data_IF_361410850772
#
_entry.id   IF_361410850772
#
_cell.length_a   1.000
_cell.length_b   1.000
_cell.length_c   1.000
_cell.angle_alpha   90.00
_cell.angle_beta   90.00
_cell.angle_gamma   90.00
#
_symmetry.space_group_name_H-M   'P 1'
#
loop_
_entity.id
_entity.type
_entity.pdbx_description
1 polymer ?
#
# COMPACT_ATOMS: atom_id res chain seq x y z
N UNK A 1 -9.55 -15.91 -16.95
CA UNK A 1 -10.22 -14.91 -17.50
C UNK A 1 -10.15 -13.84 -16.29
N UNK A 2 -10.51 -12.68 -16.19
CA UNK A 2 -10.62 -11.74 -15.41
C UNK A 2 -12.39 -11.90 -15.36
N UNK A 3 -13.15 -12.11 -14.16
CA UNK A 3 -14.64 -11.68 -14.04
C UNK A 3 -15.30 -10.62 -15.21
N UNK A 4 -15.93 -10.81 -16.15
CA UNK A 4 -16.81 -9.69 -16.86
C UNK A 4 -17.91 -9.08 -15.38
N UNK A 5 -17.21 -7.88 -15.02
CA UNK A 5 -18.37 -6.68 -14.37
C UNK A 5 -19.83 -6.73 -15.15
N UNK A 6 -19.81 -6.26 -16.41
CA UNK A 6 -21.16 -5.91 -16.99
C UNK A 6 -22.02 -7.30 -16.92
N UNK A 7 -21.63 -8.18 -16.70
CA UNK A 7 -22.47 -9.69 -17.19
C UNK A 7 -23.09 -10.71 -15.55
N UNK A 8 -21.75 -10.04 -14.46
CA UNK A 8 -21.40 -10.70 -13.04
C UNK A 8 -20.73 -9.44 -12.50
N UNK A 9 -21.54 -8.49 -12.29
CA UNK A 9 -20.96 -7.66 -10.85
C UNK A 9 -20.65 -8.45 -9.90
N UNK A 10 -20.16 -7.48 -9.17
CA UNK A 10 -19.45 -7.84 -7.66
C UNK A 10 -20.32 -6.81 -6.84
N UNK A 11 -21.80 -7.18 -6.47
CA UNK A 11 -22.40 -6.46 -5.65
C UNK A 11 -23.04 -7.20 -3.95
N UNK A 12 -22.58 -8.69 -4.15
CA UNK A 12 -23.03 -9.50 -2.91
C UNK A 12 -22.10 -9.49 -1.95
N UNK A 13 -22.49 -9.54 -0.68
CA UNK A 13 -21.85 -9.21 0.35
C UNK A 13 -20.70 -10.03 0.99
N UNK A 14 -20.91 -11.18 0.03
CA UNK A 14 -19.67 -12.31 0.31
C UNK A 14 -18.15 -11.66 -1.12
N UNK A 15 -18.35 -10.55 -1.49
CA UNK A 15 -17.72 -9.85 -2.53
C UNK A 15 -16.78 -8.86 -2.14
N UNK A 16 -16.80 -9.18 -0.77
CA UNK A 16 -16.40 -7.59 0.25
C UNK A 16 -14.94 -7.92 0.37
N UNK A 17 -14.25 -7.31 -0.59
CA UNK A 17 -12.94 -6.84 -0.10
C UNK A 17 -11.90 -7.65 -1.85
N UNK A 18 -12.44 -8.39 -2.32
CA UNK A 18 -11.73 -8.91 -3.36
C UNK A 18 -11.38 -8.13 -4.13
N UNK A 19 -10.32 -8.50 -5.05
CA UNK A 19 -9.46 -7.75 -6.18
C UNK A 19 -10.36 -6.97 -7.36
N UNK A 20 -10.02 -5.68 -7.71
CA UNK A 20 -11.12 -5.12 -8.79
C UNK A 20 -9.71 -4.28 -9.92
N UNK A 21 -9.63 -5.03 -11.60
CA UNK A 21 -10.08 -6.41 -11.84
C UNK A 21 -9.95 -7.71 -10.74
N UNK A 22 -9.99 -8.67 -11.50
CA UNK A 22 -10.36 -9.81 -10.86
C UNK A 22 -8.43 -10.09 -11.45
N UNK A 23 -7.49 -10.24 -10.93
CA UNK A 23 -6.36 -9.43 -11.27
C UNK A 23 -4.85 -9.50 -10.39
N UNK A 24 -3.74 -10.33 -10.13
CA UNK A 24 -2.73 -10.03 -9.58
C UNK A 24 -1.96 -8.70 -9.51
N UNK A 25 -2.68 -7.94 -10.07
CA UNK A 25 -1.80 -6.38 -10.15
C UNK A 25 -3.24 -5.79 -9.90
N UNK A 26 -4.71 -6.37 -8.82
CA UNK A 26 -5.43 -4.97 -8.72
C UNK A 26 -5.00 -4.58 -7.91
N UNK A 27 -5.37 -3.08 -8.01
CA UNK A 27 -5.16 -1.83 -7.32
C UNK A 27 -6.29 -1.68 -5.92
N UNK A 28 -7.75 -2.09 -6.37
CA UNK A 28 -8.61 -1.41 -5.90
C UNK A 28 -9.22 -3.07 -5.48
N UNK A 29 -10.04 -2.80 -4.61
CA UNK A 29 -11.10 -3.98 -4.05
C UNK A 29 -12.86 -3.51 -4.24
N UNK A 30 -13.74 -4.57 -3.94
CA UNK A 30 -14.80 -4.64 -3.82
C UNK A 30 -15.33 -4.00 -2.24
N UNK A 31 -16.42 -2.73 -2.32
CA UNK A 31 -17.23 -2.18 -1.19
C UNK A 31 -18.54 -2.54 -1.93
N UNK A 32 -19.06 -3.65 -1.50
CA UNK A 32 -20.39 -3.80 -2.41
C UNK A 32 -21.41 -3.75 -2.09
N UNK A 33 -21.82 -3.20 -0.83
CA UNK A 33 -23.06 -2.60 0.02
C UNK A 33 -22.40 -1.06 1.02
N UNK A 34 -24.03 -0.67 0.83
CA UNK A 34 -23.63 0.74 1.42
C UNK A 34 -23.26 0.86 3.03
N UNK A 35 -23.25 -0.15 3.52
CA UNK A 35 -22.87 -0.42 4.99
C UNK A 35 -21.42 -0.98 4.83
N UNK A 36 -20.93 -1.22 3.69
CA UNK A 36 -19.12 -1.55 3.73
C UNK A 36 -18.41 -0.34 3.47
N UNK A 37 -19.24 0.88 2.87
CA UNK A 37 -18.70 2.22 2.62
C UNK A 37 -18.41 2.88 3.92
N UNK A 38 -19.68 2.76 4.84
CA UNK A 38 -19.77 2.83 5.86
C UNK A 38 -18.56 2.83 6.70
N UNK A 39 -18.57 1.39 7.14
CA UNK A 39 -17.88 0.68 8.26
C UNK A 39 -16.10 1.02 7.80
N UNK A 40 -15.90 0.83 6.60
CA UNK A 40 -14.81 1.19 5.84
C UNK A 40 -14.16 2.44 6.47
N UNK A 41 -14.90 4.12 6.09
CA UNK A 41 -14.48 4.73 6.48
C UNK A 41 -14.39 5.26 8.06
N UNK A 42 -15.20 4.25 8.94
CA UNK A 42 -15.48 4.34 10.33
C UNK A 42 -14.08 3.36 10.51
N UNK A 43 -13.31 2.80 9.76
CA UNK A 43 -12.25 1.92 10.13
C UNK A 43 -12.18 0.36 10.89
N UNK A 44 -13.67 0.10 10.63
CA UNK A 44 -14.32 -0.91 11.04
C UNK A 44 -13.16 -2.36 10.87
N UNK A 45 -12.63 -3.05 11.84
CA UNK A 45 -11.34 -4.22 11.47
C UNK A 45 -12.19 -5.26 10.79
N UNK A 46 -13.63 -5.52 11.20
CA UNK A 46 -14.25 -6.91 9.87
C UNK A 46 -14.03 -5.92 8.29
N UNK A 47 -14.09 -4.89 8.26
CA UNK A 47 -14.03 -4.50 6.43
C UNK A 47 -12.21 -4.36 6.38
N UNK A 48 -11.64 -3.51 7.07
CA UNK A 48 -10.57 -2.89 6.79
C UNK A 48 -9.63 -4.34 6.69
N UNK A 49 -9.80 -5.21 7.63
CA UNK A 49 -9.19 -6.85 7.42
C UNK A 49 -9.51 -7.30 6.30
N UNK A 50 -10.58 -7.01 5.87
CA UNK A 50 -10.80 -7.85 4.32
C UNK A 50 -10.35 -7.42 3.07
N UNK A 51 -9.41 -6.35 3.20
CA UNK A 51 -9.19 -5.47 2.20
C UNK A 51 -7.75 -5.97 1.46
N UNK A 52 -7.71 -6.88 0.50
CA UNK A 52 -5.93 -7.18 -0.15
C UNK A 52 -5.57 -6.27 -0.90
N UNK A 53 -6.00 -4.89 -1.26
CA UNK A 53 -5.44 -4.06 -1.77
C UNK A 53 -6.32 -2.80 -1.48
N UNK A 54 -6.12 -1.54 -1.78
CA UNK A 54 -6.72 -0.45 -1.37
C UNK A 54 -6.04 0.60 -2.29
N UNK A 55 -7.29 1.10 -3.05
CA UNK A 55 -6.76 2.86 -3.82
C UNK A 55 -8.30 3.08 -3.28
N UNK A 56 -7.66 4.56 -1.85
CA UNK A 56 -6.51 5.10 -1.93
C UNK A 56 -5.73 4.14 -1.15
N UNK A 57 -4.23 4.86 -1.36
CA UNK A 57 -3.03 3.77 -0.55
C UNK A 57 -3.21 3.84 0.57
N UNK A 58 -4.39 2.85 1.55
CA UNK A 58 -4.12 2.43 2.49
C UNK A 58 -3.70 0.98 3.21
N UNK A 59 -3.71 0.80 2.31
CA UNK A 59 -2.54 -0.79 2.63
C UNK A 59 -1.88 -0.82 1.88
N UNK A 60 -0.41 -1.51 1.77
CA UNK A 60 0.76 -2.04 0.41
C UNK A 60 -0.16 -3.09 -0.05
N UNK A 61 -0.11 -2.83 -1.71
CA UNK A 61 -0.20 -4.33 -2.25
C UNK A 61 0.25 -5.30 -1.95
N UNK A 62 0.11 -6.86 -2.43
CA UNK A 62 0.91 -7.98 -1.88
C UNK A 62 2.30 -7.98 -2.31
N UNK A 63 2.19 -8.05 -3.26
CA UNK A 63 3.38 -7.75 -3.79
C UNK A 63 4.70 -6.25 -3.67
N UNK A 64 3.85 -5.66 -3.43
CA UNK A 64 4.86 -4.30 -2.58
C UNK A 64 5.43 -4.74 -1.14
N UNK A 65 4.47 -5.72 -0.78
CA UNK A 65 4.75 -5.72 0.88
C UNK A 65 5.66 -7.10 0.58
N UNK A 66 5.81 -7.81 -0.21
CA UNK A 66 7.13 -8.62 -0.34
C UNK A 66 8.02 -8.14 -0.72
N UNK A 67 7.90 -7.55 -2.10
CA UNK A 67 9.38 -7.00 -1.61
C UNK A 67 9.84 -5.99 -1.08
N UNK A 68 9.29 -5.09 -0.21
CA UNK A 68 9.64 -4.16 0.94
C UNK A 68 10.31 -5.72 1.61
N UNK A 69 9.63 -6.80 2.00
CA UNK A 69 10.12 -7.85 3.17
C UNK A 69 11.45 -8.55 2.69
N UNK A 70 11.28 -8.35 1.55
CA UNK A 70 12.72 -9.61 0.91
C UNK A 70 13.85 -8.57 0.73
N UNK A 71 13.62 -6.89 0.92
CA UNK A 71 14.48 -6.28 0.52
C UNK A 71 14.94 -5.31 2.30
N UNK A 72 14.11 -5.60 3.14
CA UNK A 72 14.35 -4.80 4.48
C UNK A 72 14.55 -5.65 5.66
N UNK A 73 14.12 -7.48 5.34
CA UNK A 73 13.97 -8.15 6.18
C UNK A 73 13.08 -7.98 7.42
N UNK A 74 12.69 -7.35 7.60
CA UNK A 74 11.43 -6.96 8.81
C UNK A 74 10.46 -6.73 8.30
N UNK A 75 9.33 -6.39 8.56
CA UNK A 75 8.08 -5.46 8.81
C UNK A 75 8.18 -4.25 9.37
N UNK A 76 7.99 -3.34 8.40
CA UNK A 76 8.33 -1.77 8.46
C UNK A 76 9.21 -1.37 8.85
N UNK A 77 10.48 -1.84 8.09
CA UNK A 77 11.66 -1.32 8.11
C UNK A 77 11.77 -0.27 6.78
N UNK A 78 11.19 -0.18 6.12
CA UNK A 78 11.19 0.69 4.82
C UNK A 78 10.10 0.53 3.69
N UNK A 79 10.33 1.47 2.82
CA UNK A 79 9.07 0.82 1.51
C UNK A 79 9.95 1.12 0.09
N UNK A 80 9.19 1.09 -0.69
CA UNK A 80 9.45 0.97 -1.90
C UNK A 80 9.21 2.09 -2.85
N UNK A 81 10.35 2.34 -3.97
CA UNK A 81 10.06 3.59 -4.43
C UNK A 81 10.53 3.48 -5.90
N UNK A 82 9.42 3.96 -6.93
CA UNK A 82 9.43 3.91 -8.13
C UNK A 82 11.66 4.44 -8.96
N UNK A 83 11.26 5.40 -8.29
CA UNK A 83 12.48 6.13 -8.61
C UNK A 83 13.66 6.71 -7.69
N UNK A 84 14.27 6.54 -7.77
CA UNK A 84 15.39 7.88 -6.60
C UNK A 84 15.38 9.09 -6.18
N UNK A 85 14.41 10.07 -7.20
CA UNK A 85 13.58 10.70 -7.55
C UNK A 85 12.78 10.64 -5.97
N UNK A 86 12.02 10.53 -6.31
CA UNK A 86 10.64 9.91 -5.39
C UNK A 86 10.92 9.49 -4.27
N UNK A 87 11.73 8.53 -3.43
CA UNK A 87 12.63 8.14 -2.70
C UNK A 87 13.59 9.56 -1.80
N UNK A 88 14.05 10.02 -2.44
CA UNK A 88 14.76 11.30 -1.51
C UNK A 88 13.81 12.09 -1.34
N UNK A 89 12.70 12.38 -2.30
CA UNK A 89 11.86 13.39 -1.70
C UNK A 89 11.02 12.23 -0.24
N UNK A 90 10.92 10.97 0.01
CA UNK A 90 10.34 10.36 1.19
C UNK A 90 11.10 10.62 2.16
N UNK A 91 12.97 10.48 1.67
CA UNK A 91 13.61 10.95 3.08
C UNK A 91 13.62 12.28 3.24
N UNK A 92 13.34 13.42 2.72
CA UNK A 92 13.25 15.00 2.59
C UNK A 92 11.88 15.16 3.84
N UNK A 93 10.70 14.06 3.41
CA UNK A 93 9.79 14.31 4.32
C UNK A 93 9.90 13.89 5.88
N UNK A 94 10.99 12.53 5.78
CA UNK A 94 10.84 12.28 6.93
C UNK A 94 11.00 12.88 7.85
N UNK A 95 12.80 13.49 7.25
CA UNK A 95 13.42 14.16 8.27
C UNK A 95 13.15 15.70 8.53
N UNK A 96 12.12 16.20 7.83
CA UNK A 96 10.96 17.24 8.16
C UNK A 96 10.27 17.28 9.36
N UNK A 97 9.29 15.86 8.90
CA UNK A 97 8.86 15.07 10.05
C UNK A 97 9.55 14.79 11.33
N UNK A 98 10.17 15.38 11.62
CA UNK A 98 11.52 15.04 12.62
C UNK A 98 12.00 14.02 13.30
N UNK A 99 11.94 12.78 11.74
CA UNK A 99 12.76 11.52 11.95
C UNK A 99 14.27 11.74 12.07
N UNK A 100 14.93 10.55 12.22
CA UNK A 100 16.32 10.45 12.29
C UNK A 100 16.71 9.87 11.49
N UNK A 101 16.11 8.45 10.96
CA UNK A 101 16.71 7.50 10.71
C UNK A 101 16.02 7.27 8.98
N UNK A 102 16.65 7.66 7.98
CA UNK A 102 15.89 7.90 6.42
C UNK A 102 17.24 7.41 5.38
N UNK A 103 17.43 6.06 5.11
CA UNK A 103 18.65 5.94 4.26
C UNK A 103 18.21 5.60 2.86
N UNK A 104 18.59 5.96 1.79
CA UNK A 104 18.20 5.26 0.61
C UNK A 104 19.17 3.97 0.27
N UNK A 105 18.10 2.98 -0.17
CA UNK A 105 18.69 1.61 -0.24
C UNK A 105 18.60 1.55 -2.04
N UNK A 106 19.34 1.55 -2.77
CA UNK A 106 19.42 0.65 -4.15
C UNK A 106 19.57 -0.68 -4.50
N UNK A 107 18.49 -0.71 -5.01
CA UNK A 107 18.43 -2.28 -5.63
C UNK A 107 18.92 -2.83 -7.10
N UNK A 108 19.41 -3.82 -6.73
CA UNK A 108 20.85 -3.92 -8.54
C UNK A 108 19.96 -3.80 -9.46
N UNK A 109 20.93 -3.49 -10.93
CA UNK A 109 19.45 -3.33 -11.87
C UNK A 109 18.55 -3.11 -12.52
N UNK A 110 17.65 -2.12 -11.30
CA UNK A 110 16.28 -1.93 -11.08
C UNK A 110 16.22 -0.11 -10.86
N UNK A 111 15.37 0.28 -11.91
CA UNK A 111 15.34 2.80 -11.08
C UNK A 111 14.79 2.23 -10.16
N UNK A 112 13.89 1.27 -9.00
CA UNK A 112 13.06 1.15 -8.15
C UNK A 112 14.37 1.63 -7.29
N UNK A 113 14.23 1.99 -6.08
CA UNK A 113 14.75 2.22 -4.69
C UNK A 113 13.53 1.80 -3.39
N UNK A 114 15.25 1.23 -2.02
CA UNK A 114 13.87 1.50 -0.99
C UNK A 114 14.40 2.64 -0.23
N UNK A 115 13.91 3.20 0.88
CA UNK A 115 13.93 4.22 2.01
C UNK A 115 13.87 3.48 2.92
N UNK A 116 15.01 2.93 3.48
CA UNK A 116 14.92 2.10 4.95
C UNK A 116 15.03 3.01 6.16
N UNK A 117 14.16 3.12 7.01
CA UNK A 117 14.17 3.58 8.53
C UNK A 117 13.76 3.00 9.45
N UNK A 118 14.27 3.34 10.48
CA UNK A 118 13.90 2.52 12.31
C UNK A 118 12.35 2.33 12.39
N UNK A 119 11.99 1.32 13.34
CA UNK A 119 10.55 1.56 13.38
C UNK A 119 9.76 2.35 13.83
N UNK A 120 10.50 3.26 14.85
CA UNK A 120 9.44 5.14 15.06
C UNK A 120 9.66 5.76 13.78
N UNK A 121 10.58 5.85 13.18
CA UNK A 121 10.25 6.95 12.12
C UNK A 121 9.18 5.63 10.16
N UNK A 122 8.72 4.98 11.05
CA UNK A 122 8.22 4.06 9.61
C UNK A 122 6.76 4.62 9.37
N UNK A 123 6.19 5.14 10.67
CA UNK A 123 4.72 5.55 10.34
C UNK A 123 4.91 7.19 9.55
N UNK A 124 5.91 8.45 9.61
CA UNK A 124 6.05 8.93 8.89
C UNK A 124 6.27 8.96 7.56
N UNK A 125 7.13 7.69 6.84
CA UNK A 125 7.72 7.10 5.83
C UNK A 125 6.49 6.89 4.96
N UNK A 126 5.22 6.11 5.87
CA UNK A 126 4.04 5.65 5.25
C UNK A 126 3.31 6.47 5.19
N UNK A 127 3.16 7.65 5.58
CA UNK A 127 2.38 8.79 5.68
C UNK A 127 2.45 9.44 4.18
N UNK A 128 3.64 9.81 3.84
CA UNK A 128 4.26 10.48 2.80
C UNK A 128 3.97 9.02 1.45
N UNK A 129 4.31 8.06 1.80
CA UNK A 129 3.40 7.05 0.81
C UNK A 129 2.42 6.88 0.10
N UNK A 130 1.91 6.84 1.59
CA UNK A 130 -0.06 7.05 1.35
C UNK A 130 -0.54 8.59 0.63
N UNK A 131 0.05 9.38 0.78
CA UNK A 131 -0.75 10.99 0.16
C UNK A 131 -0.25 11.48 -0.73
N UNK A 132 1.13 11.41 -0.34
CA UNK A 132 2.22 12.40 -2.09
C UNK A 132 3.42 11.29 -2.66
N UNK A 133 2.85 10.24 -2.90
CA UNK A 133 3.70 9.12 -3.43
C UNK A 133 3.98 9.28 -5.17
#
# INVERSE_FOLDING_TARGET
>A
MPCNLLTSPRWKAEHLGLPMPDSPHAVSVSLPLWQHNIKYEEGDPEVIGRLQAAYPRFCLHPFVRRLCHDVFGAENAGLIFPSTAAAKRAIDYVVWRGGQSARLITLADQMACGVAVDPDDFPRLREYWQHAG
#
